data_IF_534470118691
#
_entry.id   IF_534470118691
#
_cell.length_a   1.000
_cell.length_b   1.000
_cell.length_c   1.000
_cell.angle_alpha   90.00
_cell.angle_beta   90.00
_cell.angle_gamma   90.00
#
_symmetry.space_group_name_H-M   'P 1'
#
loop_
_entity.id
_entity.type
_entity.pdbx_description
1 polymer ?
#
# COMPACT_ATOMS: atom_id res chain seq x y z
N UNK A 1 11.00 -10.04 -5.02
CA UNK A 1 9.82 -9.19 -5.54
C UNK A 1 8.49 -9.24 -5.23
N UNK A 2 8.02 -10.20 -4.83
CA UNK A 2 6.43 -10.79 -4.42
C UNK A 2 6.69 -10.54 -2.73
N UNK A 3 7.40 -10.90 -2.45
CA UNK A 3 7.38 -10.02 -0.86
C UNK A 3 7.87 -8.28 -0.80
N UNK A 4 8.27 -7.60 -1.73
CA UNK A 4 7.89 -6.57 -0.99
C UNK A 4 6.41 -5.95 -2.33
N UNK A 5 6.14 -6.38 -2.98
CA UNK A 5 4.75 -6.28 -3.40
C UNK A 5 3.41 -6.45 -1.83
N UNK A 6 4.11 -7.49 -1.59
CA UNK A 6 2.80 -8.10 -0.40
C UNK A 6 3.16 -7.37 0.71
N UNK A 7 4.19 -6.67 0.59
CA UNK A 7 4.24 -6.00 2.10
C UNK A 7 4.10 -4.27 1.81
N UNK A 8 4.20 -3.92 0.43
CA UNK A 8 3.38 -2.63 0.34
C UNK A 8 1.99 -2.56 0.09
N UNK A 9 1.44 -3.62 -0.05
CA UNK A 9 -0.40 -4.09 0.04
C UNK A 9 -0.73 -4.40 1.81
N UNK A 10 0.37 -4.63 2.38
CA UNK A 10 -0.71 -5.11 3.55
C UNK A 10 -0.11 -4.53 5.12
N UNK A 11 1.17 -3.69 4.85
CA UNK A 11 1.70 -2.46 4.90
C UNK A 11 0.96 -1.16 6.17
N UNK A 12 -0.32 -0.60 4.99
CA UNK A 12 -1.32 -0.01 5.59
C UNK A 12 -2.68 -0.67 5.83
N UNK A 13 -2.65 -2.22 5.58
CA UNK A 13 -3.62 -2.57 6.07
C UNK A 13 -3.63 -2.55 7.38
N UNK A 14 -2.60 -3.28 7.76
CA UNK A 14 -1.84 -3.32 9.08
C UNK A 14 -1.72 -2.28 10.11
N UNK A 15 -1.22 -1.21 9.79
CA UNK A 15 -1.88 0.47 10.50
C UNK A 15 -3.14 0.89 10.54
N UNK A 16 -3.96 0.51 9.56
CA UNK A 16 -5.63 0.51 9.40
C UNK A 16 -6.07 -0.48 10.88
N UNK A 17 -5.35 -1.70 10.24
CA UNK A 17 -6.07 -2.75 11.53
C UNK A 17 -6.04 -2.32 13.13
N UNK A 18 -4.72 -1.92 13.23
CA UNK A 18 -4.15 -1.81 14.52
C UNK A 18 -4.99 -0.15 15.39
N UNK A 19 -5.03 1.18 14.10
CA UNK A 19 -5.72 2.54 14.81
C UNK A 19 -7.10 1.60 14.34
N UNK A 20 -7.83 1.11 14.13
CA UNK A 20 -9.73 0.84 13.69
C UNK A 20 -9.74 0.02 14.98
N UNK A 21 -9.05 -1.24 15.68
CA UNK A 21 -9.08 -1.83 16.96
C UNK A 21 -8.62 -0.95 18.26
N UNK A 22 -7.14 -0.47 18.06
CA UNK A 22 -7.14 -0.21 19.13
C UNK A 22 -6.68 1.44 19.53
N UNK A 23 -7.15 2.47 18.38
CA UNK A 23 -6.74 4.01 18.34
C UNK A 23 -7.36 4.70 19.86
N UNK A 24 -8.42 4.28 19.71
CA UNK A 24 -9.13 4.86 21.06
C UNK A 24 -8.05 4.75 22.24
N UNK A 25 -7.21 3.43 22.49
CA UNK A 25 -6.07 3.40 23.53
C UNK A 25 -5.06 4.37 23.18
N UNK A 26 -4.45 4.16 21.70
CA UNK A 26 -3.05 4.57 21.01
C UNK A 26 -3.14 5.91 21.19
N UNK A 27 -3.99 6.87 21.09
CA UNK A 27 -4.08 7.87 20.86
C UNK A 27 -3.62 8.67 19.86
N UNK A 28 -2.82 9.80 20.31
CA UNK A 28 -1.75 10.52 19.42
C UNK A 28 -1.10 9.56 18.69
N UNK A 29 -0.83 8.19 18.82
CA UNK A 29 0.41 7.78 18.10
C UNK A 29 -0.41 6.90 17.25
N UNK A 30 -1.87 7.28 17.04
CA UNK A 30 -1.97 6.60 15.47
C UNK A 30 -1.70 7.14 14.31
N UNK A 31 -1.16 8.56 14.65
CA UNK A 31 -0.58 9.44 13.75
C UNK A 31 0.55 8.60 13.29
N UNK A 32 1.68 8.47 14.31
CA UNK A 32 2.76 7.94 13.58
C UNK A 32 2.58 6.07 13.40
N UNK A 33 1.51 5.53 13.74
CA UNK A 33 1.35 4.04 12.50
C UNK A 33 1.08 4.30 11.63
N UNK A 34 0.05 5.03 11.27
CA UNK A 34 -0.50 5.41 10.26
C UNK A 34 0.57 6.00 9.21
N UNK A 35 1.34 7.27 9.73
CA UNK A 35 2.45 7.77 9.02
C UNK A 35 3.84 6.70 8.47
N UNK A 36 4.28 5.83 9.34
CA UNK A 36 4.78 4.55 9.24
C UNK A 36 4.66 3.49 8.47
N UNK A 37 3.58 2.84 8.46
CA UNK A 37 2.97 2.23 7.44
C UNK A 37 2.70 2.26 5.89
N UNK A 38 1.94 4.07 5.73
CA UNK A 38 2.31 4.52 4.49
C UNK A 38 3.62 4.31 4.03
N UNK A 39 4.67 5.03 4.66
CA UNK A 39 5.99 4.94 4.85
C UNK A 39 6.73 4.26 4.21
N UNK A 40 6.05 2.76 4.72
CA UNK A 40 6.97 1.57 4.39
C UNK A 40 6.24 0.98 2.95
N UNK A 41 5.08 1.51 2.76
CA UNK A 41 4.78 1.49 1.60
C UNK A 41 5.18 1.99 -0.04
N UNK A 42 5.76 3.20 0.44
CA UNK A 42 6.25 4.40 -0.15
C UNK A 42 7.85 3.78 -0.56
N UNK A 43 8.23 3.67 0.31
CA UNK A 43 9.98 3.01 0.33
C UNK A 43 9.59 1.44 -0.41
N UNK A 44 8.66 1.03 -0.24
CA UNK A 44 8.78 -0.36 -1.10
C UNK A 44 8.57 0.21 -2.60
N UNK A 45 7.25 0.80 -3.01
CA UNK A 45 6.96 1.48 -4.36
C UNK A 45 8.38 1.99 -4.69
N UNK A 46 9.14 2.99 -4.31
CA UNK A 46 10.67 3.29 -4.81
C UNK A 46 11.36 2.27 -5.48
N UNK A 47 11.51 0.81 -4.40
CA UNK A 47 12.40 -0.04 -4.83
C UNK A 47 11.71 -0.85 -6.20
N UNK A 48 10.93 -1.13 -5.93
CA UNK A 48 10.10 -1.86 -7.16
C UNK A 48 10.04 -0.88 -8.63
N UNK A 49 9.83 0.51 -8.45
CA UNK A 49 9.81 1.55 -9.46
C UNK A 49 11.69 1.08 -10.22
N UNK A 50 12.30 1.54 -9.21
CA UNK A 50 14.03 1.25 -9.90
C UNK A 50 14.62 -0.49 -10.06
N UNK A 51 13.70 -1.12 -9.34
CA UNK A 51 14.25 -2.92 -10.24
C UNK A 51 13.86 -3.19 -11.63
N UNK A 52 12.09 -2.81 -11.25
CA UNK A 52 11.61 -2.63 -12.92
C UNK A 52 12.20 -1.93 -13.85
N UNK A 53 12.28 -0.52 -13.69
CA UNK A 53 12.84 0.10 -14.38
C UNK A 53 14.50 -0.35 -15.14
N UNK A 54 15.11 -0.67 -14.02
CA UNK A 54 16.40 -1.58 -14.59
C UNK A 54 16.09 -2.66 -15.20
N UNK A 55 15.63 -3.61 -15.30
CA UNK A 55 15.35 -4.64 -15.68
C UNK A 55 14.42 -4.78 -17.33
N UNK A 56 13.89 -3.68 -17.24
CA UNK A 56 13.50 -2.81 -18.46
C UNK A 56 14.46 -2.62 -19.65
N UNK A 57 15.87 -1.92 -19.35
CA UNK A 57 16.46 -1.98 -19.87
C UNK A 57 16.95 -2.99 -20.38
N UNK A 58 17.12 -4.71 -19.93
CA UNK A 58 17.59 -5.55 -19.93
C UNK A 58 16.35 -7.13 -20.65
N UNK A 59 15.50 -6.11 -20.77
CA UNK A 59 14.37 -6.77 -21.68
C UNK A 59 13.41 -7.08 -20.82
N UNK A 60 12.94 -7.10 -19.74
CA UNK A 60 12.21 -7.69 -18.99
C UNK A 60 10.91 -6.48 -18.87
N UNK A 61 9.44 -7.00 -19.85
CA UNK A 61 8.74 -5.91 -19.31
C UNK A 61 7.85 -5.92 -18.31
N UNK A 62 7.41 -7.26 -17.64
CA UNK A 62 6.43 -6.97 -16.69
C UNK A 62 6.56 -8.20 -15.42
N UNK A 63 6.24 -7.99 -14.05
CA UNK A 63 6.11 -8.64 -13.41
C UNK A 63 4.66 -9.11 -12.81
N UNK A 64 4.02 -10.07 -13.37
CA UNK A 64 2.93 -10.98 -12.52
C UNK A 64 3.61 -12.11 -11.84
N UNK A 65 2.82 -11.74 -10.35
CA UNK A 65 2.53 -13.01 -9.36
C UNK A 65 0.81 -13.86 -10.49
N UNK A 66 1.16 -14.78 -10.98
CA UNK A 66 0.27 -15.96 -11.22
C UNK A 66 -1.33 -15.33 -10.49
N UNK A 67 -2.20 -16.33 -11.01
CA UNK A 67 -3.06 -16.43 -10.00
C UNK A 67 -2.86 -16.61 -8.65
N UNK A 68 -3.61 -15.60 -7.82
CA UNK A 68 -3.29 -16.03 -6.41
C UNK A 68 -5.13 -17.24 -5.45
N UNK A 69 -5.65 -16.90 -6.17
CA UNK A 69 -6.67 -17.50 -5.74
C UNK A 69 -7.92 -17.31 -6.81
N UNK A 70 -8.72 -18.66 -6.94
CA UNK A 70 -9.88 -18.48 -7.92
C UNK A 70 -10.94 -17.89 -7.27
N UNK A 71 -11.39 -16.83 -7.78
CA UNK A 71 -12.33 -16.25 -6.75
C UNK A 71 -13.92 -16.50 -6.72
N UNK A 72 -14.18 -16.74 -8.48
CA UNK A 72 -15.83 -17.05 -8.85
C UNK A 72 -15.64 -18.56 -9.80
N UNK A 73 -16.33 -19.46 -9.37
CA UNK A 73 -16.19 -20.34 -10.45
C UNK A 73 -17.06 -20.90 -10.86
N UNK A 74 -18.10 -20.54 -11.73
CA UNK A 74 -19.61 -20.76 -12.11
C UNK A 74 -20.01 -21.29 -14.02
N UNK A 75 -19.46 -22.00 -13.85
CA UNK A 75 -20.17 -23.11 -15.08
C UNK A 75 -18.12 -22.85 -15.97
N UNK A 76 -18.76 -22.30 -17.24
CA UNK A 76 -17.41 -21.79 -18.12
C UNK A 76 -16.85 -20.49 -17.10
N UNK A 77 -17.21 -19.67 -16.28
CA UNK A 77 -16.52 -18.55 -16.00
C UNK A 77 -15.95 -18.88 -14.70
N UNK A 78 -14.19 -18.96 -15.07
CA UNK A 78 -13.54 -18.63 -14.14
C UNK A 78 -13.10 -17.01 -14.04
N UNK A 79 -13.16 -16.61 -12.60
CA UNK A 79 -12.45 -15.26 -12.35
C UNK A 79 -11.37 -15.26 -11.19
N UNK A 80 -10.35 -14.92 -11.59
CA UNK A 80 -8.90 -15.51 -10.93
C UNK A 80 -8.27 -14.10 -10.09
N UNK A 81 -8.36 -13.88 -9.08
CA UNK A 81 -7.28 -12.73 -8.15
C UNK A 81 -6.29 -13.11 -8.15
N UNK A 82 -4.95 -12.07 -8.91
CA UNK A 82 -4.22 -12.18 -9.26
C UNK A 82 -3.63 -10.66 -9.10
N UNK A 83 -2.27 -10.37 -8.93
CA UNK A 83 -1.47 -8.96 -8.98
C UNK A 83 -0.73 -9.23 -10.48
N UNK A 84 -0.81 -7.94 -11.08
CA UNK A 84 0.01 -7.46 -12.46
C UNK A 84 0.75 -5.94 -11.89
N UNK A 85 1.80 -6.03 -11.91
CA UNK A 85 3.09 -4.90 -12.07
C UNK A 85 3.21 -4.85 -13.60
N UNK A 86 2.65 -3.81 -13.77
CA UNK A 86 3.16 -3.13 -15.12
C UNK A 86 3.90 -2.00 -14.99
N UNK A 87 4.17 -1.22 -16.03
CA UNK A 87 5.29 0.54 -15.80
C UNK A 87 3.58 1.49 -15.56
N UNK A 88 2.40 0.76 -15.58
CA UNK A 88 1.62 2.10 -15.08
C UNK A 88 1.46 1.83 -14.12
N UNK A 89 1.53 0.79 -13.65
CA UNK A 89 0.53 -0.04 -11.88
C UNK A 89 1.80 0.66 -11.28
N UNK A 90 3.18 0.59 -11.24
CA UNK A 90 4.40 1.15 -11.06
C UNK A 90 4.12 2.89 -10.83
N UNK A 91 3.85 4.16 -11.82
CA UNK A 91 3.71 4.94 -11.78
C UNK A 91 2.33 5.14 -10.90
N UNK A 92 1.56 4.95 -10.84
CA UNK A 92 0.22 4.94 -9.93
C UNK A 92 1.13 4.41 -8.61
N UNK A 93 1.46 3.41 -8.10
CA UNK A 93 2.52 3.13 -6.75
C UNK A 93 2.76 4.33 -6.17
N UNK A 94 4.20 4.89 -6.34
CA UNK A 94 4.82 6.14 -6.76
C UNK A 94 3.32 7.46 -5.91
N UNK A 95 2.46 7.74 -6.74
CA UNK A 95 1.42 8.57 -6.80
C UNK A 95 0.42 8.27 -5.53
N UNK A 96 0.14 7.16 -5.00
CA UNK A 96 -0.47 6.56 -4.19
C UNK A 96 0.27 6.88 -2.85
N UNK A 97 1.16 6.47 -2.88
CA UNK A 97 2.13 5.84 -1.40
C UNK A 97 2.92 7.69 -1.14
N UNK A 98 3.24 8.19 -2.23
CA UNK A 98 4.09 9.44 -2.26
C UNK A 98 3.14 10.82 -1.72
N UNK A 99 1.99 10.87 -2.51
CA UNK A 99 0.84 11.86 -1.85
C UNK A 99 0.39 11.20 -0.45
N UNK A 100 -0.05 10.10 -0.80
CA UNK A 100 -0.75 9.16 0.44
C UNK A 100 0.13 9.93 1.62
N UNK A 101 1.94 9.38 1.68
CA UNK A 101 2.36 10.17 2.95
C UNK A 101 2.16 11.27 2.91
N UNK A 102 2.37 12.11 2.50
CA UNK A 102 2.05 13.25 2.57
C UNK A 102 0.89 13.88 2.80
N UNK A 103 0.05 13.79 2.65
CA UNK A 103 -1.05 13.87 3.57
C UNK A 103 -1.32 13.35 4.59
N UNK A 104 -1.20 11.98 4.78
CA UNK A 104 -0.57 11.19 6.45
C UNK A 104 -0.19 12.73 6.92
N UNK A 105 1.19 13.10 6.83
CA UNK A 105 1.94 14.23 7.62
C UNK A 105 1.34 15.19 7.98
N UNK A 106 0.63 16.05 6.84
CA UNK A 106 -0.19 16.98 6.55
C UNK A 106 -1.61 16.91 7.86
N UNK A 107 -2.14 15.51 7.80
CA UNK A 107 -3.23 15.76 8.53
C UNK A 107 -2.82 15.48 10.29
N UNK A 108 -1.71 15.14 10.81
CA UNK A 108 -1.41 15.70 12.27
C UNK A 108 -0.97 17.08 12.66
N UNK A 109 -0.82 18.08 11.60
CA UNK A 109 -1.11 19.32 11.90
C UNK A 109 -2.74 19.74 12.10
N UNK A 110 -3.36 19.14 10.75
CA UNK A 110 -4.67 19.68 10.74
C UNK A 110 -5.88 19.13 11.54
N UNK A 111 -5.18 17.95 12.18
CA UNK A 111 -6.70 17.36 12.58
C UNK A 111 -6.03 17.25 14.61
N UNK A 112 -5.15 18.14 14.94
CA UNK A 112 -4.66 18.80 15.92
C UNK A 112 -6.26 19.42 16.98
N UNK A 113 -6.12 18.37 17.58
CA UNK A 113 -7.32 18.49 19.29
C UNK A 113 -8.74 18.56 18.77
N UNK A 114 -8.69 17.55 17.68
CA UNK A 114 -9.81 16.89 17.25
C UNK A 114 -10.21 15.75 17.79
N UNK A 115 -11.57 15.79 18.68
CA UNK A 115 -11.46 14.35 19.32
C UNK A 115 -11.89 13.03 18.49
N UNK A 116 -12.09 13.10 17.27
CA UNK A 116 -11.68 11.56 16.15
C UNK A 116 -10.52 11.64 15.88
N UNK A 117 -9.36 12.31 16.29
CA UNK A 117 -7.65 11.85 15.62
C UNK A 117 -7.23 10.16 15.31
N UNK A 118 -7.84 9.78 16.36
CA UNK A 118 -7.07 8.60 16.33
C UNK A 118 -7.92 7.47 15.23
N UNK A 119 -9.63 7.90 15.04
CA UNK A 119 -10.16 6.72 13.85
C UNK A 119 -9.92 7.96 12.78
N UNK A 120 -9.63 9.08 12.60
CA UNK A 120 -9.06 9.40 11.30
C UNK A 120 -8.22 8.80 10.49
N UNK A 121 -6.85 8.58 11.31
CA UNK A 121 -5.71 8.40 10.80
C UNK A 121 -5.50 6.19 11.41
#
# INVERSE_FOLDING_TARGET
>A
MSSTIILLLISPLVGFLINGVFGKLIGKASSVIACVAILISLVCSVLLFSEISSSKANGAISYSDGSLYEWISAGDLSVEIGIRVDSLTLVMLLVITGVGFLIHVYSIGYMHGDPGYARYF
#
